data_IF_668955849953
#
_entry.id   IF_668955849953
#
_cell.length_a   1.000
_cell.length_b   1.000
_cell.length_c   1.000
_cell.angle_alpha   90.00
_cell.angle_beta   90.00
_cell.angle_gamma   90.00
#
_symmetry.space_group_name_H-M   'P 1'
#
loop_
_entity.id
_entity.type
_entity.pdbx_description
1 polymer ?
#
# COMPACT_ATOMS: atom_id res chain seq x y z
N UNK A 1 23.99 -24.02 -19.48
CA UNK A 1 22.82 -24.80 -18.74
C UNK A 1 21.92 -24.05 -18.93
N UNK A 2 21.11 -23.85 -19.55
CA UNK A 2 19.85 -22.88 -19.66
C UNK A 2 19.16 -23.63 -17.94
N UNK A 3 18.47 -22.74 -17.41
CA UNK A 3 17.81 -22.93 -16.62
C UNK A 3 16.05 -22.96 -16.88
N UNK A 4 15.97 -24.24 -17.66
CA UNK A 4 14.58 -24.97 -18.21
C UNK A 4 13.84 -24.32 -17.30
N UNK A 5 12.79 -23.70 -17.01
CA UNK A 5 11.89 -23.54 -15.77
C UNK A 5 11.28 -22.39 -15.69
N UNK A 6 9.85 -21.75 -15.09
CA UNK A 6 9.45 -20.97 -14.81
C UNK A 6 10.28 -19.73 -13.38
N UNK A 7 11.19 -20.42 -13.02
CA UNK A 7 12.14 -19.94 -12.42
C UNK A 7 13.73 -19.49 -13.13
N UNK A 8 13.94 -20.28 -13.94
CA UNK A 8 14.98 -19.50 -15.02
C UNK A 8 14.74 -18.28 -15.56
N UNK A 9 13.46 -17.90 -15.81
CA UNK A 9 13.59 -16.48 -16.12
C UNK A 9 13.38 -15.31 -15.00
N UNK A 10 13.93 -15.78 -13.28
CA UNK A 10 13.79 -14.45 -12.82
C UNK A 10 15.47 -14.64 -12.52
N UNK A 11 16.78 -15.07 -12.78
CA UNK A 11 17.35 -15.30 -12.44
C UNK A 11 18.49 -14.60 -13.93
N UNK A 12 18.69 -13.32 -13.87
CA UNK A 12 19.28 -12.30 -14.82
C UNK A 12 20.40 -12.21 -14.53
N UNK A 13 21.15 -13.36 -16.19
CA UNK A 13 22.56 -13.09 -15.73
C UNK A 13 22.93 -12.69 -16.78
N UNK A 14 24.03 -11.71 -16.69
CA UNK A 14 24.90 -10.36 -17.94
C UNK A 14 25.75 -11.51 -18.41
N UNK A 15 25.56 -11.36 -19.70
CA UNK A 15 26.40 -12.03 -20.55
C UNK A 15 28.14 -11.49 -20.70
N UNK A 16 29.22 -12.60 -20.50
CA UNK A 16 30.21 -11.93 -20.42
C UNK A 16 31.21 -12.52 -21.13
N UNK A 17 32.15 -11.97 -21.13
CA UNK A 17 33.64 -12.66 -22.03
C UNK A 17 35.14 -12.75 -20.76
N UNK A 18 35.76 -14.09 -20.88
CA UNK A 18 36.96 -14.19 -19.94
C UNK A 18 36.33 -14.99 -18.34
N UNK A 19 37.50 -14.72 -17.47
CA UNK A 19 36.88 -14.88 -16.09
C UNK A 19 36.14 -14.10 -15.58
N UNK A 20 34.88 -14.55 -14.98
CA UNK A 20 34.15 -13.51 -13.79
C UNK A 20 33.70 -14.45 -12.95
N UNK A 21 33.82 -14.05 -11.60
CA UNK A 21 33.15 -14.26 -10.50
C UNK A 21 31.48 -14.42 -10.38
N UNK A 22 30.89 -15.38 -10.13
CA UNK A 22 29.66 -16.31 -10.42
C UNK A 22 28.58 -14.84 -9.60
N UNK A 23 29.12 -14.28 -8.48
CA UNK A 23 28.27 -13.47 -7.99
C UNK A 23 28.14 -11.67 -8.47
N UNK A 24 29.69 -11.68 -9.82
CA UNK A 24 29.62 -10.77 -10.97
C UNK A 24 28.76 -10.66 -12.05
N UNK A 25 28.11 -12.05 -12.41
CA UNK A 25 27.15 -12.34 -13.35
C UNK A 25 25.90 -12.03 -13.10
N UNK A 26 25.64 -12.70 -12.06
CA UNK A 26 24.07 -12.50 -11.07
C UNK A 26 23.95 -11.06 -11.00
N UNK A 27 22.17 -10.78 -11.47
CA UNK A 27 21.95 -9.47 -11.29
C UNK A 27 20.77 -9.71 -9.65
N UNK A 28 21.29 -9.03 -8.82
CA UNK A 28 20.40 -9.38 -7.69
C UNK A 28 19.03 -8.36 -7.47
N UNK A 29 19.16 -7.33 -8.07
CA UNK A 29 17.64 -6.51 -7.98
C UNK A 29 17.28 -6.46 -9.66
N UNK A 30 16.71 -7.00 -10.05
CA UNK A 30 15.54 -7.26 -11.33
C UNK A 30 14.76 -6.08 -11.55
N UNK A 31 13.51 -5.79 -12.70
CA UNK A 31 12.79 -5.50 -13.04
C UNK A 31 11.85 -5.15 -11.50
N UNK A 32 11.36 -6.25 -10.98
CA UNK A 32 10.55 -5.98 -9.59
C UNK A 32 10.99 -5.79 -8.32
N UNK A 33 12.18 -5.48 -8.14
CA UNK A 33 12.86 -4.43 -7.29
C UNK A 33 12.87 -2.64 -7.66
N UNK A 34 12.66 -2.85 -9.48
CA UNK A 34 12.47 -1.36 -9.53
C UNK A 34 10.97 -0.91 -9.62
N UNK A 35 9.93 -2.12 -9.83
CA UNK A 35 8.93 -1.53 -9.84
C UNK A 35 8.32 -0.94 -8.33
N UNK A 36 8.78 -1.81 -7.60
CA UNK A 36 8.67 -1.66 -5.81
C UNK A 36 8.88 0.20 -5.29
N UNK A 37 9.76 1.01 -5.86
CA UNK A 37 9.91 2.07 -5.56
C UNK A 37 8.82 2.70 -6.16
N UNK A 38 9.12 2.51 -7.78
CA UNK A 38 8.35 3.26 -8.51
C UNK A 38 6.65 3.45 -8.05
N UNK A 39 5.97 1.95 -7.99
CA UNK A 39 4.95 2.25 -7.09
C UNK A 39 4.64 2.85 -6.08
N UNK A 40 5.54 2.91 -4.86
CA UNK A 40 5.53 3.90 -3.72
C UNK A 40 5.91 4.62 -4.01
N UNK A 41 6.03 5.66 -5.13
CA UNK A 41 6.34 6.76 -5.30
C UNK A 41 4.73 7.29 -5.78
N UNK A 42 4.31 6.54 -6.71
CA UNK A 42 2.91 7.16 -7.05
C UNK A 42 1.98 6.78 -5.95
N UNK A 43 2.38 6.21 -5.00
CA UNK A 43 1.83 6.08 -3.32
C UNK A 43 1.48 7.67 -2.58
N UNK A 44 2.79 8.07 -2.43
CA UNK A 44 3.74 9.31 -1.88
C UNK A 44 2.93 10.35 -2.84
N UNK A 45 2.91 10.39 -4.18
CA UNK A 45 2.28 11.66 -5.16
C UNK A 45 0.72 11.53 -5.01
N UNK A 46 0.00 10.56 -4.74
CA UNK A 46 -1.17 10.66 -4.66
C UNK A 46 -2.07 11.10 -3.68
N UNK A 47 -1.45 10.24 -2.46
CA UNK A 47 -1.32 11.18 -0.68
C UNK A 47 -0.91 12.48 -0.57
N UNK A 48 -0.02 12.86 -1.29
CA UNK A 48 0.25 14.34 -1.65
C UNK A 48 -0.27 15.35 -1.97
N UNK A 49 -1.30 14.53 -3.36
CA UNK A 49 -2.41 15.51 -3.88
C UNK A 49 -3.45 15.19 -2.88
N UNK A 50 -3.93 14.35 -2.50
CA UNK A 50 -4.99 14.58 -1.17
C UNK A 50 -4.59 15.25 0.07
N UNK A 51 -3.54 15.30 0.24
CA UNK A 51 -3.14 16.37 1.63
C UNK A 51 -3.29 18.27 0.91
N UNK A 52 -3.39 18.11 -0.23
CA UNK A 52 -3.77 19.46 -0.62
C UNK A 52 -4.93 20.11 -0.33
N UNK A 53 -6.32 19.40 -0.83
CA UNK A 53 -7.06 19.60 -0.11
C UNK A 53 -7.60 19.06 1.30
N UNK A 54 -7.32 18.07 1.58
CA UNK A 54 -7.91 18.03 3.32
C UNK A 54 -7.16 18.26 4.33
N UNK A 55 -5.89 18.68 4.29
CA UNK A 55 -4.95 19.60 4.98
C UNK A 55 -4.51 21.03 4.73
N UNK A 56 -4.32 21.30 3.22
CA UNK A 56 -3.64 22.48 3.29
C UNK A 56 -4.96 23.42 2.59
N UNK A 57 -6.05 22.74 2.66
CA UNK A 57 -7.42 23.73 2.16
C UNK A 57 -7.56 24.00 0.90
N UNK A 58 -6.74 23.53 -0.10
CA UNK A 58 -7.00 24.11 -1.41
C UNK A 58 -8.50 23.01 -2.09
N UNK A 59 -9.02 24.17 -1.62
CA UNK A 59 -10.79 23.41 -2.72
C UNK A 59 -10.70 23.07 -4.09
N UNK A 60 -9.60 24.04 -4.70
CA UNK A 60 -9.68 23.58 -6.41
C UNK A 60 -9.19 21.90 -6.56
N UNK A 61 -8.89 21.49 -5.25
CA UNK A 61 -8.46 19.75 -5.93
C UNK A 61 -9.76 18.57 -4.72
N UNK A 62 -10.79 19.43 -4.12
CA UNK A 62 -11.25 18.41 -3.81
C UNK A 62 -11.99 17.38 -4.70
N UNK A 63 -12.06 17.88 -5.66
CA UNK A 63 -12.78 16.17 -6.83
C UNK A 63 -11.34 15.16 -6.99
N UNK A 64 -10.46 15.94 -7.08
CA UNK A 64 -9.04 14.80 -7.05
C UNK A 64 -8.71 14.20 -5.35
N UNK A 65 -8.97 14.94 -4.43
CA UNK A 65 -8.18 14.63 -3.38
C UNK A 65 -8.96 13.39 -2.69
N UNK A 66 -10.50 12.89 -2.78
CA UNK A 66 -10.91 11.57 -2.41
C UNK A 66 -10.41 10.68 -3.44
N UNK A 67 -10.08 10.94 -4.71
CA UNK A 67 -9.90 9.90 -5.57
C UNK A 67 -8.54 9.70 -5.76
N UNK A 68 -7.37 10.44 -5.24
CA UNK A 68 -6.31 10.36 -4.82
C UNK A 68 -5.75 9.72 -3.72
N UNK A 69 -7.17 9.46 -2.24
CA UNK A 69 -6.61 9.07 -1.22
C UNK A 69 -6.97 7.77 -1.81
N UNK A 70 -8.13 7.43 -2.68
CA UNK A 70 -7.92 5.82 -3.20
C UNK A 70 -7.12 5.09 -3.85
N UNK A 71 -6.44 6.17 -4.50
CA UNK A 71 -5.68 5.25 -5.57
C UNK A 71 -3.99 5.06 -4.79
N UNK A 72 -3.84 5.58 -3.79
CA UNK A 72 -2.77 5.47 -2.72
C UNK A 72 -2.76 4.15 -2.38
N UNK A 73 -4.31 4.11 -1.82
CA UNK A 73 -4.57 2.90 -0.80
C UNK A 73 -4.77 1.58 -1.98
N UNK A 74 -5.37 1.70 -3.06
CA UNK A 74 -5.15 0.76 -4.25
C UNK A 74 -3.90 0.33 -4.72
N UNK A 75 -2.61 1.68 -4.62
CA UNK A 75 -1.40 0.74 -5.15
C UNK A 75 -0.76 0.40 -3.89
N UNK A 76 -0.55 0.64 -3.07
CA UNK A 76 -0.15 0.46 -1.40
C UNK A 76 -0.70 -0.97 -1.62
N UNK A 77 -1.52 -1.27 -1.57
CA UNK A 77 -2.06 -2.53 -1.40
C UNK A 77 -1.32 -3.58 -2.57
N UNK A 78 -0.68 -3.28 -3.72
CA UNK A 78 -0.03 -4.20 -4.62
C UNK A 78 1.69 -3.79 -4.31
N UNK A 79 2.08 -3.04 -3.55
CA UNK A 79 3.85 -2.86 -3.38
C UNK A 79 4.09 -3.67 -2.72
N UNK A 80 3.43 -4.83 -1.61
CA UNK A 80 4.36 -5.88 -1.29
C UNK A 80 4.63 -7.13 -2.47
N UNK A 81 3.91 -7.14 -3.32
CA UNK A 81 3.58 -8.19 -4.58
C UNK A 81 5.19 -8.38 -5.41
N UNK A 82 5.33 -7.11 -6.09
CA UNK A 82 6.49 -7.55 -7.06
C UNK A 82 7.91 -7.65 -5.74
N UNK A 83 7.92 -7.08 -4.44
CA UNK A 83 8.72 -7.97 -3.63
C UNK A 83 9.01 -9.68 -3.09
N UNK A 84 7.59 -9.57 -3.15
CA UNK A 84 7.22 -11.09 -2.87
C UNK A 84 7.65 -12.14 -3.82
N UNK A 85 6.97 -11.40 -4.98
CA UNK A 85 7.81 -12.16 -6.45
C UNK A 85 9.52 -12.25 -6.60
N UNK A 86 10.06 -11.22 -5.87
CA UNK A 86 11.80 -11.38 -6.44
C UNK A 86 11.77 -12.24 -5.43
N UNK A 87 11.61 -12.56 -4.22
CA UNK A 87 11.57 -13.27 -2.90
C UNK A 87 11.77 -14.97 -3.41
N UNK A 88 13.39 -15.15 -3.41
CA UNK A 88 12.90 -16.88 -3.39
C UNK A 88 12.63 -17.08 -2.70
N UNK A 89 11.93 -17.14 -1.53
CA UNK A 89 10.72 -17.67 -0.93
C UNK A 89 10.07 -17.34 -0.01
N UNK A 90 8.96 -16.57 -0.91
CA UNK A 90 7.57 -15.73 -0.23
C UNK A 90 7.40 -15.55 1.25
N UNK A 91 6.98 -17.43 1.42
CA UNK A 91 6.51 -17.32 2.69
C UNK A 91 7.38 -17.47 4.04
N UNK A 92 8.50 -17.19 3.93
CA UNK A 92 9.41 -16.44 5.13
C UNK A 92 9.27 -15.46 5.12
N UNK A 93 8.71 -13.84 4.35
CA UNK A 93 8.62 -13.13 4.44
C UNK A 93 8.04 -12.18 5.53
N UNK A 94 7.00 -12.91 5.58
CA UNK A 94 6.25 -12.93 7.41
C UNK A 94 7.36 -12.73 8.78
N UNK A 95 8.13 -13.53 8.94
CA UNK A 95 9.22 -13.93 9.33
C UNK A 95 9.79 -12.07 9.85
N UNK A 96 10.35 -11.84 7.98
CA UNK A 96 11.03 -10.25 8.64
C UNK A 96 9.33 -9.31 9.10
N UNK A 97 8.77 -9.42 9.35
CA UNK A 97 7.47 -8.29 9.85
C UNK A 97 6.87 -9.04 11.39
N UNK A 98 7.24 -10.40 11.46
CA UNK A 98 6.69 -10.80 13.33
C UNK A 98 8.51 -10.93 14.30
N UNK A 99 9.48 -10.63 13.39
CA UNK A 99 10.75 -10.67 14.11
C UNK A 99 11.42 -9.60 13.53
N UNK A 100 11.61 -8.88 13.52
CA UNK A 100 12.50 -7.33 12.90
C UNK A 100 13.56 -7.48 13.36
N UNK A 101 14.69 -6.91 12.21
CA UNK A 101 16.33 -6.88 12.83
C UNK A 101 15.74 -5.17 12.85
N UNK A 102 16.32 -4.56 13.26
CA UNK A 102 15.82 -2.91 13.15
C UNK A 102 17.20 -2.14 12.48
N UNK A 103 18.49 -3.35 11.99
CA UNK A 103 19.22 -2.43 11.14
C UNK A 103 19.31 -2.86 9.84
N UNK A 104 18.09 -3.87 9.72
CA UNK A 104 17.41 -4.20 8.49
C UNK A 104 17.05 -3.20 7.61
N UNK A 105 16.83 -1.97 6.16
CA UNK A 105 16.10 -1.23 5.91
C UNK A 105 14.87 -1.96 5.43
N UNK A 106 14.76 -2.99 4.93
CA UNK A 106 13.74 -4.13 4.17
C UNK A 106 13.18 -3.98 5.26
N UNK A 107 13.32 -4.67 6.28
CA UNK A 107 12.14 -4.58 7.99
C UNK A 107 11.21 -3.27 8.12
N UNK A 108 12.18 -2.37 8.57
CA UNK A 108 12.16 -1.23 8.90
C UNK A 108 10.61 -0.49 7.87
N UNK A 109 11.50 -0.66 6.62
CA UNK A 109 10.34 0.05 5.33
C UNK A 109 8.90 -0.95 5.53
N UNK A 110 9.06 -2.18 5.24
CA UNK A 110 7.78 -3.42 5.78
C UNK A 110 6.71 -2.49 6.94
N UNK A 111 7.43 -2.51 7.96
CA UNK A 111 6.39 -1.98 9.10
C UNK A 111 5.97 -0.40 8.58
N UNK A 112 6.73 0.62 8.45
CA UNK A 112 6.31 1.97 8.29
C UNK A 112 4.88 1.72 7.01
N UNK A 113 5.36 1.12 5.77
CA UNK A 113 4.43 0.56 4.83
C UNK A 113 3.45 -0.44 5.67
N UNK A 114 3.10 -1.08 6.18
CA UNK A 114 1.84 -1.69 6.99
C UNK A 114 1.33 -0.69 7.70
N UNK A 115 2.23 0.54 8.64
CA UNK A 115 1.59 1.31 9.20
C UNK A 115 0.83 2.15 8.55
N UNK A 116 1.40 2.40 6.98
CA UNK A 116 0.87 3.75 6.62
C UNK A 116 -0.61 3.16 5.68
N UNK A 117 -0.97 1.44 5.87
CA UNK A 117 -1.71 1.55 4.81
C UNK A 117 -2.70 1.78 6.33
N UNK A 118 -2.67 1.43 7.19
CA UNK A 118 -3.53 1.27 8.37
C UNK A 118 -4.16 2.78 8.49
N UNK A 119 -2.95 4.12 8.12
CA UNK A 119 -3.34 5.44 8.15
C UNK A 119 -4.06 5.62 7.13
N UNK A 120 -4.07 5.11 5.67
CA UNK A 120 -4.54 5.63 4.42
C UNK A 120 -6.11 5.05 4.85
N UNK A 121 -6.47 3.42 5.44
CA UNK A 121 -7.47 2.88 5.73
C UNK A 121 -8.01 4.09 6.58
N UNK A 122 -8.15 4.64 7.70
CA UNK A 122 -8.35 5.23 8.58
C UNK A 122 -9.08 6.75 8.28
N UNK A 123 -8.25 7.45 6.91
CA UNK A 123 -7.77 8.55 6.59
C UNK A 123 -9.18 8.27 5.53
N UNK A 124 -9.56 7.69 4.40
CA UNK A 124 -10.43 7.02 4.17
C UNK A 124 -11.63 6.72 4.77
N UNK A 125 -11.85 6.20 5.74
CA UNK A 125 -12.75 5.69 6.64
C UNK A 125 -13.37 7.37 7.09
N UNK A 126 -12.89 7.87 7.46
CA UNK A 126 -13.33 9.35 8.39
C UNK A 126 -13.63 10.17 6.82
N UNK A 127 -12.86 10.22 6.17
CA UNK A 127 -13.91 10.87 4.49
C UNK A 127 -15.07 10.69 4.05
N UNK A 128 -15.21 9.03 4.53
CA UNK A 128 -16.50 8.84 3.77
C UNK A 128 -17.09 8.44 4.84
N UNK A 129 -17.07 8.55 6.20
CA UNK A 129 -17.65 8.41 7.20
C UNK A 129 -19.25 8.77 7.50
N UNK A 130 -19.48 10.30 6.95
CA UNK A 130 -20.72 10.92 6.68
C UNK A 130 -21.92 9.65 5.79
N UNK A 131 -21.05 9.56 4.14
CA UNK A 131 -21.80 8.41 3.82
C UNK A 131 -22.28 7.05 4.65
N UNK A 132 -21.40 6.52 5.14
CA UNK A 132 -21.26 4.95 6.03
C UNK A 132 -22.76 5.47 6.69
N UNK A 133 -22.04 6.24 7.79
CA UNK A 133 -23.78 6.74 8.92
C UNK A 133 -24.86 6.80 8.04
N UNK A 134 -25.07 7.59 6.91
CA UNK A 134 -26.31 7.71 6.12
C UNK A 134 -27.12 6.53 5.47
N UNK A 135 -26.01 5.65 5.04
CA UNK A 135 -26.19 3.97 4.86
C UNK A 135 -26.66 3.10 5.57
N UNK A 136 -25.95 3.33 7.10
CA UNK A 136 -26.38 2.60 8.24
C UNK A 136 -27.81 2.81 8.55
N UNK A 137 -28.17 4.06 8.77
CA UNK A 137 -29.62 4.61 8.95
C UNK A 137 -30.69 4.04 7.71
N UNK A 138 -30.32 3.79 6.35
CA UNK A 138 -31.72 3.91 5.44
C UNK A 138 -31.30 2.19 5.39
N UNK A 139 -30.40 1.27 5.51
CA UNK A 139 -30.41 0.24 5.21
C UNK A 139 -30.84 -0.72 6.20
N UNK A 140 -31.50 -1.95 6.09
CA UNK A 140 -32.10 -2.73 6.92
C UNK A 140 -31.52 -4.28 6.82
N UNK A 141 -31.29 -5.58 7.33
CA UNK A 141 -31.13 -6.90 7.61
C UNK A 141 -29.38 -7.13 7.58
N UNK A 142 -29.27 -7.79 7.13
CA UNK A 142 -28.05 -8.27 6.97
C UNK A 142 -26.46 -6.96 6.87
N UNK A 143 -27.36 -6.48 5.39
CA UNK A 143 -26.07 -5.53 5.07
C UNK A 143 -25.83 -4.15 6.26
N UNK A 144 -27.17 -3.97 6.66
CA UNK A 144 -27.34 -2.72 7.72
C UNK A 144 -26.65 -2.59 8.96
N UNK A 145 -26.64 -4.27 9.55
CA UNK A 145 -25.74 -4.65 10.42
C UNK A 145 -24.13 -4.81 9.85
N UNK A 146 -24.02 -5.07 8.86
CA UNK A 146 -22.56 -4.34 8.19
C UNK A 146 -22.53 -2.71 8.37
N UNK A 147 -22.70 -1.97 7.55
CA UNK A 147 -22.86 -0.69 7.85
C UNK A 147 -22.72 0.29 9.16
N UNK A 148 -23.43 -0.52 9.83
CA UNK A 148 -23.65 0.04 11.56
C UNK A 148 -22.02 -0.71 12.18
N UNK A 149 -21.54 -1.92 11.61
CA UNK A 149 -20.04 -1.88 12.35
C UNK A 149 -19.37 -1.12 11.97
N UNK A 150 -19.08 -0.64 10.41
CA UNK A 150 -18.56 0.30 9.75
C UNK A 150 -18.87 1.64 10.17
N UNK A 151 -19.86 2.25 10.39
CA UNK A 151 -19.79 3.04 11.44
C UNK A 151 -19.16 3.53 12.62
N UNK A 152 -19.01 1.93 13.45
CA UNK A 152 -18.12 2.12 14.58
C UNK A 152 -19.44 2.54 15.47
N UNK A 153 -20.56 2.16 15.41
CA UNK A 153 -22.22 2.78 16.14
C UNK A 153 -21.81 3.89 16.68
N UNK A 154 -21.29 5.15 16.00
CA UNK A 154 -21.13 6.44 16.01
C UNK A 154 -22.74 6.97 14.94
N UNK A 155 -23.34 6.94 15.23
CA UNK A 155 -24.55 7.89 14.51
C UNK A 155 -24.31 9.24 14.44
N UNK A 156 -23.31 9.96 14.85
CA UNK A 156 -23.31 11.35 15.15
C UNK A 156 -22.94 12.09 13.89
N UNK A 157 -23.88 13.12 13.74
CA UNK A 157 -23.14 13.35 12.26
C UNK A 157 -23.23 15.11 12.85
N UNK A 158 -23.42 15.18 13.99
CA UNK A 158 -23.53 16.91 14.07
C UNK A 158 -22.24 17.74 13.86
N UNK A 159 -22.43 19.37 13.41
CA UNK A 159 -21.42 20.24 13.18
C UNK A 159 -20.10 20.17 13.77
N UNK A 160 -20.09 19.65 14.79
CA UNK A 160 -19.30 19.65 15.99
C UNK A 160 -18.10 17.90 15.53
N UNK A 161 -18.85 16.88 15.71
CA UNK A 161 -18.11 16.13 14.83
C UNK A 161 -17.69 15.60 13.55
N UNK A 162 -18.15 16.10 12.73
CA UNK A 162 -17.68 16.39 11.13
C UNK A 162 -16.62 17.94 11.19
N UNK A 163 -16.45 18.50 12.29
CA UNK A 163 -15.19 19.14 12.36
C UNK A 163 -13.64 18.49 12.17
N UNK A 164 -14.00 18.00 12.93
CA UNK A 164 -12.73 16.90 13.93
C UNK A 164 -12.68 15.50 12.69
N UNK A 165 -13.34 14.83 11.72
CA UNK A 165 -13.60 14.74 10.77
C UNK A 165 -12.61 14.85 9.38
#
# INVERSE_FOLDING_TARGET
>A
MEPGGFWGHLVEIAPYTGYVYPNETVIPWTVLIVVYPYLTGLVAGAFTVSSLYHVFGMERFRPVGQFALLTALAFMIFVPLPLLLHLGNPQRAFNTMLTPHWTSAMAVFGLFASFYVILLILEIWFMFRPYIVQRAQHSSGFIGRLWHVASLGSGDLSPKAMRFD
#
